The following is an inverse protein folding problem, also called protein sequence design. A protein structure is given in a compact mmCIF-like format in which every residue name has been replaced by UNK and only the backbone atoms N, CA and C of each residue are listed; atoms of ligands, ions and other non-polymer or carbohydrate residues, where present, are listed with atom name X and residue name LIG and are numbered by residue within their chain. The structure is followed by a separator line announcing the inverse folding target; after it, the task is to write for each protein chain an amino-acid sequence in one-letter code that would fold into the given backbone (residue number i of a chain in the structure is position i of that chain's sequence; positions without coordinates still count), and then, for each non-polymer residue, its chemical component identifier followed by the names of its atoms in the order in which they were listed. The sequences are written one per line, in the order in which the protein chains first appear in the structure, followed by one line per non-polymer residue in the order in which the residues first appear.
data_IF_569939941084
#
_entry.id   IF_569939941084
#
_cell.length_a   1.000
_cell.length_b   1.000
_cell.length_c   1.000
_cell.angle_alpha   90.00
_cell.angle_beta   90.00
_cell.angle_gamma   90.00
#
_symmetry.space_group_name_H-M   'P 1'
#
loop_
_entity.id
_entity.type
_entity.pdbx_description
1 polymer ?
#
# COMPACT_ATOMS: atom_id res chain seq x y z
N UNK A 1 -14.34 18.04 -5.97
CA UNK A 1 -13.75 16.70 -6.03
C UNK A 1 -14.73 16.01 -6.67
N UNK A 2 -15.32 15.25 -6.85
CA UNK A 2 -16.30 14.12 -7.98
C UNK A 2 -16.73 14.79 -9.14
N UNK A 3 -16.64 16.13 -9.57
CA UNK A 3 -16.90 16.86 -11.16
C UNK A 3 -15.74 16.11 -12.09
N UNK A 4 -14.97 15.16 -11.98
CA UNK A 4 -14.62 14.73 -13.16
C UNK A 4 -15.37 13.57 -13.12
N UNK A 5 -16.28 12.99 -12.18
CA UNK A 5 -17.16 11.50 -13.03
C UNK A 5 -18.55 11.73 -13.82
N UNK A 6 -19.03 13.53 -13.50
CA UNK A 6 -20.43 13.52 -13.77
C UNK A 6 -20.22 14.62 -14.93
N UNK A 7 -18.85 15.44 -14.67
CA UNK A 7 -19.56 16.33 -16.37
C UNK A 7 -18.90 15.60 -17.67
N UNK A 8 -20.10 15.92 -18.77
CA UNK A 8 -19.85 15.13 -19.68
C UNK A 8 -18.42 15.40 -20.63
N UNK A 9 -17.97 16.74 -20.27
CA UNK A 9 -16.43 16.85 -21.11
C UNK A 9 -15.34 16.14 -20.26
N UNK A 10 -15.39 15.34 -19.52
CA UNK A 10 -14.46 14.72 -18.52
C UNK A 10 -15.02 12.46 -18.97
N UNK A 11 -16.21 12.89 -19.24
CA UNK A 11 -16.62 11.71 -19.18
C UNK A 11 -15.95 10.27 -19.63
N UNK A 12 -15.15 10.65 -20.58
CA UNK A 12 -14.49 9.46 -21.79
C UNK A 12 -13.32 9.41 -20.42
N UNK A 13 -12.60 10.49 -20.17
CA UNK A 13 -11.64 10.59 -19.74
C UNK A 13 -11.58 9.50 -18.30
N UNK A 14 -12.64 9.75 -17.55
CA UNK A 14 -12.95 9.27 -16.41
C UNK A 14 -13.63 7.94 -15.92
N UNK A 15 -14.68 7.60 -16.90
CA UNK A 15 -15.29 5.91 -16.67
C UNK A 15 -14.33 5.13 -18.27
N UNK A 16 -14.05 5.31 -19.20
CA UNK A 16 -13.11 4.75 -19.91
C UNK A 16 -11.70 4.93 -19.54
N UNK A 17 -11.46 5.56 -19.00
CA UNK A 17 -9.80 5.86 -17.75
C UNK A 17 -9.50 4.42 -17.11
N UNK A 18 -10.63 5.22 -16.13
CA UNK A 18 -10.73 4.14 -14.51
C UNK A 18 -10.67 2.72 -15.24
N UNK A 19 -11.65 2.33 -16.81
CA UNK A 19 -12.04 0.97 -17.13
C UNK A 19 -10.33 0.86 -17.73
N UNK A 20 -9.76 1.21 -18.41
CA UNK A 20 -8.44 1.27 -18.94
C UNK A 20 -7.45 0.68 -17.51
N UNK A 21 -7.26 1.44 -16.67
CA UNK A 21 -6.69 1.09 -15.48
C UNK A 21 -7.01 -0.17 -14.62
N UNK A 22 -8.27 0.06 -14.27
CA UNK A 22 -8.54 -1.49 -13.70
C UNK A 22 -8.42 -2.42 -14.42
N UNK A 23 -8.79 -2.48 -15.69
CA UNK A 23 -8.39 -3.87 -16.22
C UNK A 23 -7.10 -3.97 -16.42
N UNK A 24 -6.32 -3.13 -16.42
CA UNK A 24 -4.94 -3.27 -16.77
C UNK A 24 -4.12 -4.03 -15.53
N UNK A 25 -4.96 -3.78 -14.18
CA UNK A 25 -4.45 -4.44 -12.89
C UNK A 25 -5.15 -6.24 -13.17
N UNK A 26 -5.99 -6.48 -13.46
CA UNK A 26 -6.36 -7.55 -13.89
C UNK A 26 -5.02 -8.63 -14.83
N UNK A 27 -4.70 -7.88 -15.79
CA UNK A 27 -3.57 -8.02 -16.88
C UNK A 27 -2.25 -8.32 -15.85
N UNK A 28 -2.49 -7.67 -15.03
CA UNK A 28 -1.03 -7.66 -14.19
C UNK A 28 -0.85 -8.93 -13.59
N UNK A 29 -2.21 -8.95 -12.76
CA UNK A 29 -2.46 -10.20 -12.28
C UNK A 29 -2.19 -11.97 -12.64
N UNK A 30 -3.15 -11.70 -13.97
CA UNK A 30 -2.37 -12.99 -14.82
C UNK A 30 -1.23 -12.81 -14.89
N UNK A 31 -0.52 -11.79 -15.23
CA UNK A 31 0.82 -12.67 -15.41
C UNK A 31 2.01 -13.08 -14.45
N UNK A 32 1.28 -12.02 -13.15
CA UNK A 32 1.39 -12.79 -11.51
C UNK A 32 1.58 -14.48 -11.37
N UNK A 33 0.19 -15.24 -12.06
CA UNK A 33 -0.19 -16.63 -12.04
C UNK A 33 1.03 -17.04 -12.89
N UNK A 34 0.89 -16.60 -14.08
CA UNK A 34 1.93 -17.19 -15.29
C UNK A 34 3.23 -17.13 -15.09
N UNK A 35 3.94 -15.83 -13.96
CA UNK A 35 4.70 -16.30 -13.34
C UNK A 35 5.21 -17.19 -12.62
N UNK A 36 3.69 -17.64 -11.49
CA UNK A 36 4.36 -18.54 -10.35
C UNK A 36 4.17 -19.83 -10.83
N UNK A 37 3.48 -19.90 -11.95
CA UNK A 37 3.41 -21.26 -12.64
C UNK A 37 4.58 -21.37 -13.23
N UNK A 38 5.64 -20.48 -14.10
CA UNK A 38 6.43 -20.24 -14.62
C UNK A 38 7.88 -20.69 -13.40
N UNK A 39 7.76 -20.35 -12.30
CA UNK A 39 8.48 -21.16 -11.53
C UNK A 39 8.52 -22.06 -11.04
N UNK A 40 7.21 -22.95 -10.71
CA UNK A 40 7.37 -24.26 -10.55
C UNK A 40 8.05 -25.01 -11.28
N UNK A 41 7.59 -24.76 -12.62
CA UNK A 41 8.13 -25.69 -13.83
C UNK A 41 9.84 -25.60 -13.79
N UNK A 42 10.69 -24.34 -13.59
CA UNK A 42 11.96 -24.02 -13.81
C UNK A 42 12.91 -24.66 -12.29
N UNK A 43 12.23 -24.70 -11.28
CA UNK A 43 12.61 -25.63 -10.30
C UNK A 43 11.96 -26.91 -9.92
N UNK A 44 11.56 -27.32 -10.89
CA UNK A 44 11.08 -28.85 -11.12
C UNK A 44 12.68 -28.97 -12.20
N UNK A 45 12.81 -28.19 -12.87
CA UNK A 45 13.76 -28.58 -14.04
C UNK A 45 15.24 -28.17 -13.36
N UNK A 46 15.43 -27.24 -12.23
CA UNK A 46 16.97 -26.85 -11.35
C UNK A 46 16.80 -28.34 -10.55
N UNK A 47 15.70 -28.50 -9.99
CA UNK A 47 15.93 -29.97 -9.12
C UNK A 47 16.38 -31.38 -9.91
N UNK A 48 15.78 -31.68 -11.05
CA UNK A 48 16.34 -32.36 -11.84
C UNK A 48 17.85 -32.48 -12.32
N UNK A 49 18.38 -30.91 -12.77
CA UNK A 49 19.78 -30.53 -13.41
C UNK A 49 20.59 -30.95 -11.77
N UNK A 50 20.17 -30.73 -10.39
CA UNK A 50 20.84 -30.74 -10.29
C UNK A 50 21.33 -32.21 -8.92
N UNK A 51 20.16 -33.43 -10.16
CA UNK A 51 20.44 -34.74 -9.47
C UNK A 51 20.92 -35.42 -10.04
N UNK A 52 21.19 -35.44 -11.30
CA UNK A 52 22.63 -36.02 -12.24
C UNK A 52 22.99 -34.92 -13.04
N UNK A 53 24.25 -34.82 -13.68
CA UNK A 53 25.15 -34.64 -14.65
C UNK A 53 24.00 -34.95 -15.38
N UNK A 54 23.79 -33.62 -16.57
CA UNK A 54 23.45 -33.31 -18.10
C UNK A 54 22.02 -34.15 -18.15
N UNK A 55 21.19 -34.20 -17.43
CA UNK A 55 19.80 -34.46 -16.96
C UNK A 55 19.17 -33.38 -17.52
N UNK A 56 19.74 -32.79 -18.01
CA UNK A 56 18.98 -31.22 -18.81
C UNK A 56 19.91 -30.68 -19.75
N UNK A 57 19.47 -30.44 -20.88
CA UNK A 57 20.75 -29.69 -21.70
C UNK A 57 20.78 -28.16 -21.43
N UNK A 58 21.92 -27.24 -21.72
CA UNK A 58 22.23 -25.91 -21.59
C UNK A 58 21.08 -25.15 -22.42
N UNK A 59 20.64 -25.64 -23.62
CA UNK A 59 19.48 -24.75 -24.18
C UNK A 59 18.32 -25.17 -24.03
N UNK A 60 17.88 -26.04 -23.31
CA UNK A 60 16.53 -26.12 -22.26
C UNK A 60 16.66 -25.08 -21.14
N UNK A 61 17.77 -25.21 -20.71
CA UNK A 61 18.08 -24.34 -19.91
C UNK A 61 18.38 -22.73 -19.84
N UNK A 62 18.91 -22.17 -20.88
CA UNK A 62 18.70 -20.99 -21.92
C UNK A 62 17.32 -20.98 -21.95
N UNK A 63 16.31 -21.60 -22.97
CA UNK A 63 15.14 -21.49 -23.24
C UNK A 63 13.84 -21.26 -21.90
N UNK A 64 14.32 -22.43 -20.90
CA UNK A 64 13.30 -21.37 -19.87
C UNK A 64 13.56 -20.49 -19.30
N UNK A 65 15.10 -19.50 -19.29
CA UNK A 65 15.30 -18.02 -18.85
C UNK A 65 14.52 -16.94 -19.89
N UNK A 66 14.93 -17.75 -20.90
CA UNK A 66 14.02 -16.92 -22.20
C UNK A 66 12.51 -16.65 -22.08
N UNK A 67 11.69 -17.58 -21.93
CA UNK A 67 10.28 -18.17 -21.40
C UNK A 67 10.28 -16.81 -20.21
N UNK A 68 10.57 -16.30 -19.19
CA UNK A 68 10.74 -16.08 -18.49
C UNK A 68 10.73 -14.46 -18.89
N UNK A 69 11.99 -14.06 -19.42
CA UNK A 69 12.00 -12.64 -20.13
C UNK A 69 10.96 -12.35 -21.00
N UNK A 70 9.83 -12.73 -21.45
CA UNK A 70 8.82 -12.75 -22.17
C UNK A 70 7.93 -12.53 -21.10
N UNK A 71 7.58 -13.02 -20.12
CA UNK A 71 6.56 -12.43 -19.39
C UNK A 71 7.17 -10.90 -18.64
N UNK A 72 8.15 -11.36 -17.80
CA UNK A 72 8.77 -10.02 -17.75
C UNK A 72 8.55 -8.38 -18.69
N UNK A 73 9.06 -8.76 -19.72
CA UNK A 73 8.97 -7.88 -20.71
C UNK A 73 7.06 -7.76 -21.13
N UNK A 74 6.55 -8.68 -20.94
CA UNK A 74 5.12 -8.32 -21.01
C UNK A 74 4.51 -7.56 -19.70
N UNK A 75 5.27 -7.68 -18.59
CA UNK A 75 4.75 -7.01 -17.59
C UNK A 75 5.60 -5.78 -17.06
N UNK A 76 6.24 -5.31 -17.48
CA UNK A 76 6.93 -4.05 -17.28
C UNK A 76 6.30 -3.11 -18.67
N UNK A 77 5.69 -3.66 -19.84
CA UNK A 77 5.46 -3.15 -20.86
C UNK A 77 3.93 -2.78 -20.17
N UNK A 78 3.20 -3.42 -19.70
CA UNK A 78 1.66 -3.12 -19.48
C UNK A 78 2.18 -2.07 -18.16
N UNK A 79 3.18 -2.13 -17.57
CA UNK A 79 3.26 -1.29 -15.98
C UNK A 79 4.01 0.23 -16.15
N UNK A 80 4.84 -0.02 -17.66
CA UNK A 80 4.82 1.18 -17.71
C UNK A 80 4.01 1.93 -18.50
N UNK A 81 3.24 1.68 -19.43
CA UNK A 81 2.22 2.39 -20.16
C UNK A 81 0.94 2.57 -19.58
N UNK A 82 0.80 1.70 -18.00
CA UNK A 82 -0.43 2.09 -17.22
C UNK A 82 0.21 3.41 -16.38
N UNK A 83 1.43 3.13 -16.02
CA UNK A 83 2.09 3.97 -14.96
C UNK A 83 1.82 5.81 -15.71
N UNK A 84 2.74 5.41 -16.81
CA UNK A 84 2.17 7.32 -17.61
C UNK A 84 0.39 7.33 -17.70
N UNK A 85 -0.19 6.49 -18.16
CA UNK A 85 -2.03 7.12 -18.61
C UNK A 85 -2.36 7.26 -17.15
N UNK A 86 -2.11 6.59 -16.03
CA UNK A 86 -2.40 7.30 -14.69
C UNK A 86 -1.74 8.76 -14.15
N UNK A 87 -0.77 8.68 -14.04
CA UNK A 87 -0.08 10.01 -14.40
C UNK A 87 -0.82 10.95 -15.27
N UNK A 88 -1.35 11.10 -16.29
CA UNK A 88 -2.12 11.52 -17.65
C UNK A 88 -3.43 11.85 -16.87
N UNK A 89 -4.30 10.64 -16.28
CA UNK A 89 -5.63 10.65 -16.24
C UNK A 89 -5.79 11.14 -14.39
N UNK A 90 -4.49 11.11 -13.63
CA UNK A 90 -4.25 12.26 -12.18
C UNK A 90 -4.24 13.00 -12.81
N UNK A 91 -3.19 14.00 -13.61
CA UNK A 91 -3.53 15.72 -13.84
C UNK A 91 -4.81 15.60 -14.28
N UNK A 92 -5.90 15.05 -15.59
CA UNK A 92 -6.82 15.30 -16.37
C UNK A 92 -7.98 15.68 -14.71
N UNK A 93 -8.13 14.47 -13.95
CA UNK A 93 -9.08 14.72 -12.59
C UNK A 93 -8.84 16.16 -11.89
N UNK A 94 -7.23 16.41 -11.85
CA UNK A 94 -6.92 17.66 -11.01
C UNK A 94 -7.81 18.51 -11.96
N UNK A 95 -7.20 18.68 -13.35
CA UNK A 95 -7.47 20.29 -13.96
C UNK A 95 -9.51 20.14 -13.74
N UNK A 96 -10.30 19.03 -13.90
CA UNK A 96 -11.36 19.57 -13.42
C UNK A 96 -12.35 19.82 -12.33
N UNK A 97 -11.01 19.64 -11.29
CA UNK A 97 -11.21 19.90 -10.13
C UNK A 97 -10.74 21.54 -9.76
N UNK A 98 -9.46 21.87 -10.22
CA UNK A 98 -8.90 23.38 -10.08
C UNK A 98 -9.68 24.44 -11.30
N UNK A 99 -10.76 23.54 -12.37
CA UNK A 99 -11.56 24.47 -13.45
C UNK A 99 -12.76 25.06 -12.34
N UNK A 100 -13.29 23.62 -11.87
CA UNK A 100 -14.03 24.10 -11.28
C UNK A 100 -14.11 25.76 -10.02
N UNK A 101 -12.61 25.34 -9.40
CA UNK A 101 -12.32 26.42 -8.53
C UNK A 101 -11.89 27.45 -8.82
N UNK A 102 -11.23 27.82 -10.41
CA UNK A 102 -11.24 29.09 -10.94
C UNK A 102 -12.76 29.56 -11.39
N UNK A 103 -13.61 29.04 -11.61
CA UNK A 103 -15.12 29.62 -11.76
C UNK A 103 -15.95 29.92 -10.56
N UNK A 104 -15.16 29.56 -9.68
CA UNK A 104 -16.65 30.18 -8.37
C UNK A 104 -14.39 30.83 -7.38
N UNK A 105 -13.94 31.53 -7.66
CA UNK A 105 -12.75 31.88 -7.07
C UNK A 105 -13.04 33.05 -6.25
N UNK A 106 -13.97 33.78 -6.90
CA UNK A 106 -14.13 35.43 -6.60
C UNK A 106 -14.93 34.91 -5.14
N UNK A 107 -15.73 33.60 -4.87
CA UNK A 107 -16.17 33.18 -3.44
C UNK A 107 -15.06 32.65 -2.40
N UNK A 108 -14.77 31.60 -3.44
CA UNK A 108 -13.37 30.60 -2.90
C UNK A 108 -12.16 31.77 -1.94
N UNK A 109 -11.81 32.39 -2.61
CA UNK A 109 -11.01 33.54 -2.33
C UNK A 109 -11.17 33.95 -0.57
N UNK A 110 -12.34 34.48 -0.19
CA UNK A 110 -13.24 34.70 0.98
C UNK A 110 -12.90 33.65 1.72
N UNK A 111 -12.46 32.88 1.71
CA UNK A 111 -11.95 31.42 2.76
C UNK A 111 -10.77 31.16 2.64
N UNK A 112 -10.62 30.92 4.78
CA UNK A 112 -9.34 30.78 4.53
C UNK A 112 -8.87 29.81 4.38
N UNK A 113 -7.63 29.32 3.81
CA UNK A 113 -6.60 28.46 3.35
C UNK A 113 -7.04 28.20 1.94
N UNK A 114 -7.97 28.78 1.27
CA UNK A 114 -8.68 28.41 -0.38
C UNK A 114 -7.20 28.20 -1.21
N UNK A 115 -6.34 29.24 -1.16
CA UNK A 115 -4.91 27.99 -2.34
C UNK A 115 -4.44 27.45 -2.08
N UNK A 116 -4.41 26.70 -0.41
CA UNK A 116 -4.08 25.44 -0.04
C UNK A 116 -4.78 24.93 -0.45
N UNK A 117 -6.22 24.46 -0.08
CA UNK A 117 -7.13 23.33 -0.22
C UNK A 117 -6.91 23.44 -2.07
N UNK A 118 -6.87 24.63 -2.55
CA UNK A 118 -7.19 24.53 -4.14
C UNK A 118 -5.72 24.06 -4.78
N UNK A 119 -4.67 23.77 -4.26
CA UNK A 119 -3.19 23.52 -4.49
C UNK A 119 -3.17 21.77 -4.07
N UNK A 120 -2.82 21.84 -2.61
CA UNK A 120 -2.00 20.89 -2.24
C UNK A 120 -3.30 19.71 -1.98
N UNK A 121 -4.71 20.11 -1.54
CA UNK A 121 -5.03 19.27 -1.10
C UNK A 121 -6.10 18.26 -2.12
N UNK A 122 -6.42 19.00 -3.74
CA UNK A 122 -6.75 18.44 -4.60
C UNK A 122 -5.69 17.25 -5.52
N UNK A 123 -4.47 17.71 -5.24
CA UNK A 123 -3.29 16.62 -5.35
C UNK A 123 -2.85 15.38 -5.14
N UNK A 124 -3.75 16.02 -3.55
CA UNK A 124 -3.51 14.29 -2.50
C UNK A 124 -4.66 13.63 -2.35
N UNK A 125 -5.76 14.82 -2.69
CA UNK A 125 -6.81 13.66 -3.04
C UNK A 125 -7.12 12.98 -3.76
N UNK A 126 -6.88 13.06 -5.33
CA UNK A 126 -6.76 12.49 -6.48
C UNK A 126 -5.65 11.12 -6.29
N UNK A 127 -4.10 11.59 -5.98
CA UNK A 127 -3.55 10.52 -5.45
C UNK A 127 -3.86 9.90 -4.80
N UNK A 128 -3.95 9.79 -3.57
CA UNK A 128 -4.42 8.72 -2.61
C UNK A 128 -5.91 8.02 -3.19
N UNK A 129 -6.87 8.89 -3.71
CA UNK A 129 -8.06 8.11 -4.06
C UNK A 129 -7.40 6.73 -5.05
N UNK A 130 -6.84 7.70 -5.89
CA UNK A 130 -6.52 5.99 -7.18
C UNK A 130 -5.33 5.45 -6.24
N UNK A 131 -4.34 5.73 -5.46
CA UNK A 131 -3.41 4.68 -5.12
C UNK A 131 -3.84 3.75 -3.99
N UNK A 132 -5.41 4.39 -3.36
CA UNK A 132 -5.75 3.05 -2.63
C UNK A 132 -7.08 2.35 -3.60
N UNK A 133 -7.22 3.14 -4.73
CA UNK A 133 -8.00 2.51 -5.20
C UNK A 133 -7.95 1.53 -5.90
N UNK A 134 -7.16 1.29 -6.32
CA UNK A 134 -5.87 0.13 -7.50
C UNK A 134 -5.65 -0.54 -6.83
N UNK A 135 -4.84 -0.08 -5.79
CA UNK A 135 -4.38 -0.83 -4.70
C UNK A 135 -5.49 -2.29 -3.47
N UNK A 136 -6.32 -1.70 -3.58
CA UNK A 136 -7.73 -2.28 -3.07
C UNK A 136 -8.10 -3.45 -3.62
N UNK A 137 -8.47 -2.81 -5.37
CA UNK A 137 -8.54 -3.83 -6.13
C UNK A 137 -7.42 -4.76 -6.67
N UNK A 138 -6.17 -4.23 -6.84
CA UNK A 138 -5.14 -5.45 -7.33
C UNK A 138 -5.49 -6.57 -5.98
N UNK A 139 -5.37 -6.22 -4.69
CA UNK A 139 -5.47 -7.18 -3.77
C UNK A 139 -6.51 -7.99 -3.86
N UNK A 140 -7.36 -7.65 -4.01
CA UNK A 140 -8.72 -8.64 -4.09
C UNK A 140 -8.86 -9.36 -5.40
N UNK A 141 -8.20 -8.83 -6.40
CA UNK A 141 -8.05 -9.75 -7.72
C UNK A 141 -6.92 -10.74 -7.25
N UNK A 142 -5.51 -10.25 -6.47
CA UNK A 142 -4.72 -11.53 -6.30
C UNK A 142 -5.24 -12.58 -4.98
N UNK A 143 -6.32 -11.93 -4.57
CA UNK A 143 -7.29 -12.98 -3.26
C UNK A 143 -8.04 -14.13 -4.40
N UNK A 144 -8.23 -13.58 -5.44
CA UNK A 144 -9.78 -14.29 -6.03
C UNK A 144 -8.81 -15.10 -7.13
N UNK A 145 -7.38 -15.04 -7.56
CA UNK A 145 -6.75 -15.83 -8.38
C UNK A 145 -5.58 -16.37 -7.13
N UNK A 146 -5.00 -16.18 -6.39
CA UNK A 146 -4.24 -16.83 -5.60
C UNK A 146 -4.61 -17.31 -4.51
N UNK A 147 -6.22 -17.40 -4.17
CA UNK A 147 -6.73 -18.53 -3.34
C UNK A 147 -7.27 -19.89 -3.61
N UNK A 148 -7.70 -19.81 -5.31
CA UNK A 148 -7.86 -21.21 -5.84
C UNK A 148 -6.69 -21.57 -5.90
N UNK A 149 -5.85 -21.27 -6.64
CA UNK A 149 -4.43 -22.20 -6.64
C UNK A 149 -3.72 -22.53 -5.43
N UNK A 150 -3.48 -21.82 -4.56
CA UNK A 150 -3.12 -22.19 -3.25
C UNK A 150 -3.78 -23.16 -2.81
N UNK A 151 -5.76 -23.06 -2.65
CA UNK A 151 -6.03 -24.67 -2.35
C UNK A 151 -6.00 -25.67 -3.75
N UNK A 152 -5.73 -25.51 -4.24
CA UNK A 152 -5.35 -26.52 -5.49
C UNK A 152 -3.71 -27.17 -5.34
N UNK A 153 -2.92 -26.25 -5.01
CA UNK A 153 -1.88 -27.01 -4.70
C UNK A 153 -1.76 -27.39 -3.20
N UNK A 154 -2.59 -27.31 -2.03
CA UNK A 154 -2.87 -27.82 -0.87
C UNK A 154 -3.41 -29.11 -0.99
N UNK A 155 -3.91 -29.77 -2.04
CA UNK A 155 -4.75 -31.33 -1.81
C UNK A 155 -3.51 -32.18 -2.01
N UNK A 156 -3.80 -32.74 -0.74
CA UNK A 156 -3.09 -34.24 -0.43
C UNK A 156 -1.49 -34.19 -0.04
N UNK A 157 -1.48 -32.82 0.50
CA UNK A 157 -0.50 -32.33 1.00
C UNK A 157 -0.05 -31.98 2.37
N UNK A 158 0.64 -32.85 3.61
CA UNK A 158 0.51 -32.69 4.97
C UNK A 158 1.24 -31.56 5.64
N UNK A 159 -0.39 -30.33 6.16
CA UNK A 159 0.28 -29.26 6.13
C UNK A 159 0.63 -28.92 7.73
N UNK A 160 1.34 -28.49 8.54
CA UNK A 160 2.00 -28.21 10.12
C UNK A 160 1.25 -27.88 10.43
N UNK A 161 0.68 -27.87 11.67
CA UNK A 161 -1.05 -27.74 12.48
C UNK A 161 -1.87 -28.04 12.26
N UNK A 162 -2.29 -28.76 10.98
CA UNK A 162 -3.46 -29.01 10.23
C UNK A 162 -3.47 -29.74 9.45
N UNK A 163 -2.34 -31.05 9.30
CA UNK A 163 -2.71 -32.55 8.79
C UNK A 163 -2.96 -32.40 7.35
N UNK A 164 -3.50 -33.26 6.97
CA UNK A 164 -4.40 -33.53 5.66
C UNK A 164 -5.49 -32.93 5.60
N UNK A 165 -5.57 -31.59 5.87
CA UNK A 165 -6.44 -30.48 5.47
C UNK A 165 -6.49 -30.02 4.27
N UNK A 166 -7.36 -30.04 3.26
CA UNK A 166 -6.85 -29.02 1.92
C UNK A 166 -7.21 -27.96 2.57
N UNK A 167 -7.81 -26.84 3.50
CA UNK A 167 -7.42 -26.05 3.00
C UNK A 167 -6.54 -25.22 4.58
N UNK A 168 -5.43 -26.18 4.79
CA UNK A 168 -4.54 -25.74 5.86
C UNK A 168 -3.47 -24.73 5.35
N UNK A 169 -2.94 -24.46 4.28
CA UNK A 169 -2.41 -23.31 3.64
C UNK A 169 -3.16 -22.09 3.67
N UNK A 170 -4.36 -21.95 3.52
CA UNK A 170 -5.22 -20.78 3.25
C UNK A 170 -5.74 -20.42 4.75
N UNK A 171 -5.69 -21.34 5.86
CA UNK A 171 -6.18 -20.27 7.00
C UNK A 171 -4.83 -20.51 7.64
N UNK A 172 -3.85 -20.84 7.36
CA UNK A 172 -2.76 -20.13 7.61
C UNK A 172 -2.02 -19.13 7.26
N UNK A 173 -2.40 -18.73 6.33
CA UNK A 173 -2.41 -17.40 5.82
C UNK A 173 -3.23 -16.54 5.60
N UNK A 174 -4.29 -16.64 6.53
CA UNK A 174 -5.11 -15.89 7.14
C UNK A 174 -4.38 -16.07 8.72
N UNK A 175 -4.34 -16.68 9.39
CA UNK A 175 -3.59 -16.59 10.47
C UNK A 175 -2.58 -15.98 11.06
N UNK A 176 -1.68 -16.10 10.29
CA UNK A 176 -0.53 -15.28 9.70
C UNK A 176 -0.47 -13.86 9.41
N UNK A 177 -1.53 -13.59 8.79
CA UNK A 177 -1.34 -12.53 8.35
C UNK A 177 -2.25 -11.46 9.20
N UNK A 178 -3.75 -12.01 10.28
CA UNK A 178 -4.26 -11.40 11.09
C UNK A 178 -3.69 -11.17 12.47
N UNK A 179 -2.83 -12.64 12.83
CA UNK A 179 -1.56 -12.68 13.95
C UNK A 179 -0.33 -11.31 13.78
N UNK A 180 0.26 -11.13 12.65
CA UNK A 180 1.30 -10.47 12.78
C UNK A 180 0.63 -8.99 12.45
N UNK A 181 -0.84 -8.96 11.71
CA UNK A 181 -1.19 -7.36 12.50
C UNK A 181 -1.54 -7.03 13.91
N UNK A 182 -2.10 -7.88 14.62
CA UNK A 182 -2.83 -7.75 16.29
C UNK A 182 -1.65 -7.33 16.65
N UNK A 183 -0.23 -8.49 16.15
CA UNK A 183 1.17 -8.46 17.19
C UNK A 183 1.48 -6.63 16.87
N UNK A 184 1.56 -6.08 15.49
CA UNK A 184 2.30 -4.70 15.35
C UNK A 184 1.08 -3.86 15.91
N UNK A 185 -0.66 -4.12 16.29
CA UNK A 185 -1.11 -2.86 17.11
C UNK A 185 -1.05 -2.77 18.26
N UNK A 186 -1.07 -4.31 18.79
CA UNK A 186 -0.47 -4.45 20.73
C UNK A 186 0.82 -4.27 20.90
N UNK A 187 2.01 -3.97 19.74
CA UNK A 187 3.07 -3.30 19.86
C UNK A 187 3.21 -2.17 20.27
N UNK A 188 2.26 -1.55 18.98
CA UNK A 188 2.25 0.17 18.96
C UNK A 188 1.63 0.48 20.37
N UNK A 189 0.84 -0.42 20.98
CA UNK A 189 0.04 0.06 22.17
C UNK A 189 0.96 0.18 23.05
N UNK A 190 1.41 -1.10 23.13
CA UNK A 190 2.54 -1.39 24.73
C UNK A 190 3.50 0.16 24.55
N UNK A 191 3.95 0.23 23.38
CA UNK A 191 5.31 1.26 23.40
C UNK A 191 4.46 2.55 23.36
N UNK A 192 2.78 2.98 23.42
CA UNK A 192 2.45 4.27 23.51
C UNK A 192 2.88 4.94 22.20
N UNK A 193 2.85 4.51 21.00
CA UNK A 193 3.69 5.34 19.69
C UNK A 193 2.38 6.35 19.82
N UNK A 194 1.32 6.43 19.92
CA UNK A 194 0.20 7.38 19.57
C UNK A 194 0.71 8.53 20.54
N UNK A 195 0.74 8.05 21.60
CA UNK A 195 0.72 9.35 22.81
C UNK A 195 2.16 10.79 22.61
N UNK A 196 3.27 9.30 22.45
CA UNK A 196 4.52 10.10 21.62
C UNK A 196 4.35 11.29 20.88
N UNK A 197 4.07 10.58 19.51
CA UNK A 197 3.33 11.66 18.60
C UNK A 197 2.76 12.78 18.53
N UNK A 198 1.49 12.29 19.97
CA UNK A 198 1.00 13.38 20.26
C UNK A 198 1.38 14.64 21.06
N UNK A 199 2.35 14.17 22.16
CA UNK A 199 3.25 15.00 22.95
C UNK A 199 4.68 15.26 22.02
N UNK A 200 5.25 14.35 21.02
CA UNK A 200 5.81 15.54 20.15
C UNK A 200 5.46 16.76 18.89
N UNK A 201 4.05 16.58 18.22
CA UNK A 201 3.75 17.83 17.92
C UNK A 201 3.19 19.02 18.78
N UNK A 202 2.71 18.82 19.86
CA UNK A 202 2.49 19.34 21.34
C UNK A 202 3.81 20.67 21.50
N UNK A 203 4.88 19.97 22.04
CA UNK A 203 5.97 20.03 22.33
C UNK A 203 6.79 21.13 20.83
N UNK A 204 6.54 20.57 19.85
CA UNK A 204 6.85 21.46 18.28
C UNK A 204 6.08 22.81 17.87
N UNK A 205 5.05 22.46 18.74
CA UNK A 205 3.72 23.38 18.40
C UNK A 205 4.15 24.56 19.02
N UNK A 206 4.55 24.52 20.53
CA UNK A 206 5.14 25.14 21.59
C UNK A 206 6.00 26.00 21.08
N UNK A 207 7.69 25.06 20.75
CA UNK A 207 8.54 25.72 20.53
C UNK A 207 7.97 27.05 19.16
N UNK A 208 7.22 26.22 18.12
CA UNK A 208 6.54 27.23 16.75
C UNK A 208 6.40 28.63 17.28
N UNK A 209 5.13 28.48 18.56
CA UNK A 209 4.63 29.47 19.17
C UNK A 209 5.65 30.80 19.45
N UNK A 210 6.38 30.00 19.92
CA UNK A 210 7.76 31.33 20.81
C UNK A 210 8.40 31.86 19.80
N UNK A 211 8.78 30.93 18.49
CA UNK A 211 9.49 31.81 17.74
C UNK A 211 8.58 33.02 16.76
N UNK A 212 7.45 32.66 16.47
CA UNK A 212 6.48 33.65 15.85
C UNK A 212 5.73 34.50 16.92
N UNK A 213 6.19 34.92 17.95
CA UNK A 213 6.29 35.81 19.02
C UNK A 213 7.39 36.49 19.18
N UNK A 214 8.73 36.02 19.42
CA UNK A 214 9.88 36.83 18.92
C UNK A 214 10.15 37.12 17.51
N UNK A 215 9.43 36.64 16.33
CA UNK A 215 9.56 37.18 14.75
C UNK A 215 8.81 38.59 15.03
N UNK A 216 7.51 38.48 15.82
CA UNK A 216 6.72 39.85 15.92
C UNK A 216 7.16 40.79 17.02
N UNK A 217 7.55 40.29 18.15
CA UNK A 217 8.09 41.05 19.08
C UNK A 217 9.87 41.31 19.19
N UNK A 218 10.27 42.10 18.36
CA UNK A 218 11.78 42.43 17.69
C UNK A 218 12.60 43.13 19.41
N UNK A 219 12.12 43.39 20.45
CA UNK A 219 12.05 42.98 21.89
C UNK A 219 12.65 41.84 22.91
N UNK A 220 11.92 40.66 22.18
CA UNK A 220 12.17 39.26 23.11
C UNK A 220 13.21 38.33 22.20
N UNK A 221 14.43 38.99 22.80
CA UNK A 221 15.50 38.05 22.63
C UNK A 221 14.86 36.53 22.71
N UNK A 222 15.27 35.51 21.96
CA UNK A 222 14.81 34.15 22.24
C UNK A 222 15.79 33.53 23.03
N UNK A 223 14.70 33.00 24.50
CA UNK A 223 15.88 32.17 25.30
C UNK A 223 17.06 31.54 24.46
N UNK A 224 18.15 31.08 25.38
CA UNK A 224 19.06 30.34 24.55
C UNK A 224 18.17 29.02 24.31
N UNK A 225 18.96 28.76 23.10
CA UNK A 225 18.56 27.07 22.46
C UNK A 225 18.26 26.01 23.54
N UNK A 226 19.11 25.81 24.72
CA UNK A 226 18.92 24.87 25.39
C UNK A 226 17.63 25.09 25.91
N UNK A 227 17.15 26.29 26.72
CA UNK A 227 16.08 26.89 27.21
C UNK A 227 14.66 26.67 26.48
N UNK A 228 14.92 26.68 24.81
CA UNK A 228 13.84 26.80 24.34
C UNK A 228 13.36 25.01 23.18
N UNK A 229 14.22 24.81 23.16
CA UNK A 229 14.94 23.32 22.50
C UNK A 229 14.59 22.32 23.40
N UNK A 230 15.26 22.01 24.31
CA UNK A 230 15.12 20.76 25.11
C UNK A 230 14.00 20.33 25.48
N UNK A 231 13.06 20.56 25.16
CA UNK A 231 11.50 20.15 25.65
C UNK A 231 11.14 19.38 24.36
N UNK A 232 11.94 19.74 22.77
CA UNK A 232 11.81 19.30 21.70
C UNK A 232 12.23 18.07 21.86
N UNK A 233 14.22 18.36 21.87
CA UNK A 233 14.51 17.41 21.96
C UNK A 233 14.88 16.22 22.87
N UNK A 234 14.33 16.54 24.24
CA UNK A 234 13.63 15.18 24.96
C UNK A 234 12.60 14.40 24.27
N UNK A 235 11.62 14.64 24.13
CA UNK A 235 10.07 13.76 23.51
C UNK A 235 11.01 13.20 21.98
N UNK A 236 11.75 13.78 21.07
CA UNK A 236 12.26 13.25 19.88
C UNK A 236 13.19 12.20 20.53
N UNK A 237 14.34 12.10 21.71
CA UNK A 237 14.92 11.26 21.94
C UNK A 237 13.95 9.95 22.58
N UNK A 238 13.08 10.25 23.07
CA UNK A 238 11.72 9.28 23.65
C UNK A 238 10.81 8.71 22.75
N UNK A 239 10.98 9.52 21.44
CA UNK A 239 10.35 8.78 20.56
C UNK A 239 11.24 7.40 19.43
N UNK A 240 12.52 8.35 19.68
CA UNK A 240 13.45 7.45 18.69
C UNK A 240 13.70 6.21 19.34
N UNK A 241 13.65 5.92 20.73
CA UNK A 241 13.76 4.75 21.50
C UNK A 241 12.71 3.72 21.48
N UNK A 242 11.62 4.90 21.69
CA UNK A 242 10.08 3.95 21.42
C UNK A 242 10.24 3.20 19.66
N UNK A 243 10.19 3.85 19.17
CA UNK A 243 10.27 3.58 17.31
C UNK A 243 11.78 2.95 17.41
N UNK A 244 12.44 2.66 17.75
CA UNK A 244 13.57 1.70 18.15
C UNK A 244 13.19 -0.08 18.21
N UNK A 245 12.75 0.05 19.56
CA UNK A 245 12.24 -1.24 20.15
C UNK A 245 10.68 -1.56 18.80
N UNK A 246 9.85 -1.06 18.31
CA UNK A 246 8.56 -0.98 17.43
C UNK A 246 9.19 -1.75 16.46
N UNK A 247 10.37 -1.03 15.87
CA UNK A 247 10.71 -1.73 14.58
C UNK A 247 11.60 -2.32 14.50
N UNK A 248 12.30 -2.61 15.87
CA UNK A 248 12.85 -4.36 16.38
C UNK A 248 11.65 -5.24 16.25
N UNK A 249 10.31 -5.51 16.27
CA UNK A 249 9.16 -6.23 16.33
C UNK A 249 9.06 -6.27 15.04
N UNK A 250 8.30 -4.68 14.40
CA UNK A 250 8.46 -4.60 12.89
C UNK A 250 9.08 -5.96 12.14
N UNK A 251 10.58 -5.40 11.85
CA UNK A 251 11.69 -6.09 10.94
C UNK A 251 11.43 -7.70 11.68
N UNK A 252 11.11 -7.75 12.81
CA UNK A 252 11.19 -9.16 13.06
C UNK A 252 10.40 -10.28 12.55
N UNK A 253 9.14 -9.75 12.34
CA UNK A 253 7.43 -10.26 12.07
C UNK A 253 7.93 -10.42 10.48
N UNK A 254 8.37 -8.73 9.72
CA UNK A 254 8.72 -9.15 8.52
C UNK A 254 9.51 -10.46 7.81
N UNK A 255 10.77 -10.30 8.87
CA UNK A 255 11.76 -11.72 8.32
C UNK A 255 10.99 -12.78 8.93
N UNK A 256 10.63 -13.02 10.08
CA UNK A 256 9.61 -14.04 10.30
C UNK A 256 8.62 -14.72 8.88
N UNK A 257 7.93 -13.59 8.67
CA UNK A 257 7.24 -13.83 7.14
C UNK A 257 7.64 -14.79 6.43
N UNK A 258 9.32 -14.24 6.10
CA UNK A 258 9.47 -15.04 4.84
C UNK A 258 9.70 -16.28 5.08
N UNK A 259 9.86 -16.80 6.10
CA UNK A 259 9.65 -18.44 6.66
C UNK A 259 8.02 -18.75 6.73
N UNK A 260 7.20 -18.04 6.81
CA UNK A 260 6.33 -18.71 7.25
C UNK A 260 5.58 -19.92 6.73
N UNK A 261 5.33 -19.79 5.64
CA UNK A 261 5.33 -20.68 4.14
C UNK A 261 5.77 -22.34 4.34
N UNK A 262 7.14 -22.23 4.83
CA UNK A 262 8.25 -22.85 5.19
C UNK A 262 7.53 -23.72 6.10
N UNK A 263 7.53 -23.17 7.29
CA UNK A 263 6.70 -23.59 8.53
C UNK A 263 5.67 -24.57 8.49
N UNK A 264 4.88 -24.05 7.56
CA UNK A 264 3.63 -24.87 7.62
C UNK A 264 4.12 -25.91 6.43
N UNK A 265 4.67 -25.60 5.21
CA UNK A 265 5.54 -26.93 4.74
C UNK A 265 5.90 -28.09 5.43
N UNK A 266 6.43 -27.28 6.47
CA UNK A 266 7.69 -28.19 7.30
C UNK A 266 7.42 -29.99 7.02
N UNK A 267 5.90 -30.18 7.15
CA UNK A 267 6.03 -31.86 7.52
C UNK A 267 5.93 -32.51 5.69
N UNK A 268 5.68 -32.18 4.50
CA UNK A 268 5.43 -32.44 3.50
C UNK A 268 7.05 -32.25 3.11
N UNK A 269 7.65 -31.04 3.33
CA UNK A 269 9.01 -31.09 2.31
C UNK A 269 10.35 -32.49 3.48
N UNK A 270 10.31 -32.94 4.50
CA UNK A 270 10.21 -33.74 5.33
C UNK A 270 9.93 -35.28 4.76
N UNK A 271 8.63 -34.96 4.65
CA UNK A 271 7.82 -36.20 3.87
C UNK A 271 8.55 -36.51 2.55
N UNK A 272 9.02 -35.74 1.54
CA UNK A 272 9.06 -35.93 0.84
C UNK A 272 8.19 -35.69 -0.31
N UNK A 273 7.09 -35.17 0.07
CA UNK A 273 5.83 -35.35 -0.57
C UNK A 273 5.19 -34.30 -1.81
N UNK A 274 6.36 -33.35 -1.92
CA UNK A 274 6.57 -32.22 -2.71
C UNK A 274 7.68 -32.33 -3.49
N UNK A 275 7.42 -31.41 -4.60
CA UNK A 275 8.55 -31.26 -5.79
C UNK A 275 9.07 -29.70 -5.16
N UNK A 276 10.07 -29.62 -5.42
CA UNK A 276 10.92 -28.15 -5.31
C UNK A 276 9.62 -26.92 -6.55
N UNK A 277 9.49 -27.28 -7.39
CA UNK A 277 8.77 -26.58 -8.25
C UNK A 277 6.71 -26.51 -7.16
N UNK A 278 6.83 -27.20 -7.35
CA UNK A 278 5.43 -27.01 -6.16
C UNK A 278 5.65 -26.53 -4.78
N UNK A 279 6.69 -26.35 -4.22
CA UNK A 279 7.22 -25.98 -3.30
C UNK A 279 7.21 -24.22 -3.22
N UNK A 280 8.02 -24.30 -4.19
CA UNK A 280 8.35 -22.51 -4.83
C UNK A 280 6.95 -22.20 -5.08
N UNK A 281 5.79 -22.69 -6.16
CA UNK A 281 4.69 -22.11 -6.46
C UNK A 281 4.00 -21.69 -4.88
N UNK A 282 3.71 -22.33 -3.77
CA UNK A 282 2.74 -22.62 -3.06
C UNK A 282 3.80 -21.55 -2.05
N UNK A 283 5.09 -21.21 -1.73
CA UNK A 283 5.95 -20.28 -0.68
C UNK A 283 5.19 -18.81 -1.55
N UNK A 284 5.78 -18.36 -2.89
CA UNK A 284 4.78 -17.35 -3.85
C UNK A 284 3.31 -17.27 -3.54
N UNK A 285 2.55 -18.20 -3.61
CA UNK A 285 0.83 -18.20 -3.40
C UNK A 285 0.39 -17.51 -2.37
N UNK A 286 1.23 -18.35 -1.05
CA UNK A 286 1.01 -18.00 0.16
C UNK A 286 1.68 -16.50 0.83
N UNK A 287 2.51 -15.85 -0.06
CA UNK A 287 2.83 -14.63 0.18
C UNK A 287 2.02 -13.74 -0.32
N UNK A 288 1.13 -13.83 -1.55
CA UNK A 288 0.29 -13.43 -2.53
C UNK A 288 -1.09 -13.33 -1.47
N UNK A 289 -1.37 -14.02 -0.87
CA UNK A 289 -2.59 -14.11 -0.48
C UNK A 289 -2.24 -13.53 1.08
N UNK A 290 -1.60 -13.85 1.52
CA UNK A 290 -1.47 -13.14 2.84
C UNK A 290 -1.04 -11.54 2.81
N UNK A 291 0.05 -11.24 2.02
CA UNK A 291 -0.33 -9.54 1.72
C UNK A 291 -1.05 -9.31 1.46
N UNK A 292 -1.96 -9.93 0.76
CA UNK A 292 -3.28 -8.80 0.44
C UNK A 292 -4.23 -8.94 1.19
N UNK A 293 -4.58 -10.06 2.19
CA UNK A 293 -5.29 -9.91 3.12
C UNK A 293 -5.05 -8.95 4.18
N UNK A 294 -3.45 -8.42 4.60
CA UNK A 294 -2.88 -7.55 4.94
C UNK A 294 -3.11 -5.77 4.32
N UNK A 295 -3.68 -5.91 3.61
CA UNK A 295 -4.28 -4.77 2.94
C UNK A 295 -5.00 -3.49 3.44
N UNK A 296 -5.49 -3.98 4.17
CA UNK A 296 -6.32 -2.77 5.03
C UNK A 296 -5.66 -2.12 5.92
N UNK A 297 -4.58 -2.70 6.44
CA UNK A 297 -3.75 -2.69 7.44
C UNK A 297 -2.27 -2.00 6.81
N UNK A 298 -1.97 -1.92 5.95
CA UNK A 298 -0.70 -1.35 5.38
C UNK A 298 -1.02 -0.08 4.95
N UNK A 299 -2.68 0.04 4.43
CA UNK A 299 -2.90 1.24 3.91
C UNK A 299 -3.72 2.19 4.86
N UNK A 300 -4.02 1.56 6.08
CA UNK A 300 -4.24 2.44 6.99
C UNK A 300 -3.92 3.95 7.25
N UNK A 301 -2.75 4.22 7.25
CA UNK A 301 -2.19 5.41 7.64
C UNK A 301 -2.68 6.33 6.48
N UNK A 302 -2.99 5.90 4.32
CA UNK A 302 -3.29 6.60 3.74
C UNK A 302 -4.52 6.84 3.95
N UNK A 303 -5.26 5.36 4.69
CA UNK A 303 -6.49 5.71 4.56
C UNK A 303 -6.95 7.32 5.21
N UNK A 304 -6.45 7.33 6.71
CA UNK A 304 -6.72 8.37 7.55
C UNK A 304 -6.47 9.55 6.76
N UNK A 305 -5.33 9.86 5.98
CA UNK A 305 -4.59 10.76 5.19
C UNK A 305 -5.83 11.79 4.16
N UNK A 306 -6.72 10.40 3.61
CA UNK A 306 -7.69 10.54 2.41
C UNK A 306 -8.94 11.10 3.53
N UNK A 307 -9.38 10.72 4.73
CA UNK A 307 -10.38 11.04 5.51
C UNK A 307 -9.99 12.72 5.72
N UNK A 308 -8.97 12.95 5.94
CA UNK A 308 -8.54 14.45 6.23
C UNK A 308 -8.63 15.12 4.98
N UNK A 309 -7.99 14.98 4.08
CA UNK A 309 -8.17 15.77 3.08
C UNK A 309 -9.50 16.02 2.63
N UNK A 310 -10.25 14.87 2.63
CA UNK A 310 -11.98 14.90 2.19
C UNK A 310 -12.86 15.75 2.77
N UNK A 311 -12.51 15.19 4.28
CA UNK A 311 -13.27 16.39 5.08
C UNK A 311 -13.05 17.90 4.47
N UNK A 312 -11.65 18.71 4.67
CA UNK A 312 -11.48 19.57 4.24
C UNK A 312 -11.78 20.33 3.56
N UNK A 313 -11.69 19.22 2.39
CA UNK A 313 -11.99 19.66 0.62
C UNK A 313 -14.13 19.71 1.25
N UNK A 314 -14.56 18.77 1.41
CA UNK A 314 -16.11 18.64 1.47
C UNK A 314 -16.32 19.98 2.33
N UNK A 315 -15.48 20.89 3.22
CA UNK A 315 -16.17 21.45 3.87
C UNK A 315 -15.67 22.70 3.28
N UNK A 316 -14.69 23.50 2.73
CA UNK A 316 -14.60 23.91 1.38
C UNK A 316 -15.65 24.45 0.71
N UNK A 317 -15.68 23.08 -0.33
CA UNK A 317 -16.88 23.00 -1.14
C UNK A 317 -18.31 23.76 -0.45
N UNK A 318 -18.90 23.33 0.95
CA UNK A 318 -20.14 23.68 1.66
C UNK A 318 -19.72 25.07 1.75
N UNK A 319 -18.48 25.88 2.26
CA UNK A 319 -18.65 27.11 2.64
C UNK A 319 -19.32 27.76 1.26
N UNK A 320 -18.38 27.39 -0.20
CA UNK A 320 -18.73 27.84 -1.03
C UNK A 320 -20.21 27.61 -1.68
N UNK A 321 -20.77 27.25 -1.87
CA UNK A 321 -21.83 26.76 -2.08
C UNK A 321 -23.15 27.36 -0.85
N UNK A 322 -22.73 27.38 0.08
CA UNK A 322 -23.56 27.98 1.63
C UNK A 322 -24.12 29.82 1.01
N UNK A 323 -22.60 30.18 0.19
CA UNK A 323 -22.92 31.52 -0.43
C UNK A 323 -23.13 31.54 -1.20
N UNK A 324 -23.70 30.80 -2.01
CA UNK A 324 -25.11 30.85 -3.12
C UNK A 324 -26.50 30.86 -3.09
N UNK A 325 -26.91 30.27 -1.59
CA UNK A 325 -28.12 30.96 -1.01
C UNK A 325 -28.19 32.44 -0.67
N UNK A 326 -29.24 33.62 -1.10
CA UNK A 326 -29.33 34.27 -1.00
C UNK A 326 -30.22 33.95 0.83
N UNK A 327 -29.39 35.26 1.86
CA UNK A 327 -29.80 35.34 2.71
C UNK A 327 -31.47 36.32 2.24
N UNK A 328 -32.41 35.83 2.36
CA UNK A 328 -33.81 36.49 2.73
C UNK A 328 -34.02 37.05 3.49
N UNK A 329 -34.03 38.00 3.63
CA UNK A 329 -34.13 39.63 4.56
C UNK A 329 -35.49 39.94 4.47
#
# INVERSE_FOLDING_TARGET
MFRFFTQRNWFFWSWIGSFIILSSLWIQVKIDVKINEWFGQFYDMIQKALSAPNSITIDEYWASLLSFITLAAMYVGVAVLVSFFTSHYLFRWRTAMVEWYHSVYDKARKIEGAAQRVQEDTIKFSRIMESLGTSLIEALMILIEFMPILFGLSIGIPIFFFGDWDYGLIVGALIWSIGGTIFLILLGLILRLVGVEYDLQKKEAAYRKILVIAEDDGSIRPKSIDELFDDVRSIHFLSYIRYLYFNIGRIAYLQANVLSAYVFLAPAIVAGAVTLGVMQQIIRAFGRVEGSMQYILKAWPTIIELASVYKRLREFENKIQATEVPQEI
#
